data_IF_937259314667
#
_entry.id   IF_937259314667
#
_cell.length_a   1.000
_cell.length_b   1.000
_cell.length_c   1.000
_cell.angle_alpha   90.00
_cell.angle_beta   90.00
_cell.angle_gamma   90.00
#
_symmetry.space_group_name_H-M   'P 1'
#
loop_
_entity.id
_entity.type
_entity.pdbx_description
1 polymer ?
#
# COMPACT_ATOMS: atom_id res chain seq x y z
N UNK A 1 -41.87 -23.06 -11.22
CA UNK A 1 -40.74 -23.57 -10.28
C UNK A 1 -39.32 -22.86 -10.94
N UNK A 2 -39.82 -21.84 -11.67
CA UNK A 2 -39.18 -20.85 -12.62
C UNK A 2 -38.50 -19.33 -11.87
N UNK A 3 -39.36 -19.04 -11.18
CA UNK A 3 -39.56 -17.78 -10.50
C UNK A 3 -38.59 -18.04 -8.80
N UNK A 4 -38.76 -18.88 -8.18
CA UNK A 4 -37.85 -19.34 -6.89
C UNK A 4 -36.53 -19.92 -7.57
N UNK A 5 -36.21 -20.25 -8.25
CA UNK A 5 -34.56 -20.51 -8.86
C UNK A 5 -34.24 -19.32 -9.48
N UNK A 6 -34.39 -18.12 -10.19
CA UNK A 6 -34.21 -16.73 -10.26
C UNK A 6 -33.73 -16.20 -9.03
N UNK A 7 -34.27 -16.41 -7.88
CA UNK A 7 -34.25 -15.42 -6.71
C UNK A 7 -32.99 -16.09 -6.18
N UNK A 8 -32.40 -17.39 -6.09
CA UNK A 8 -31.59 -18.11 -5.49
C UNK A 8 -30.31 -17.66 -6.34
N UNK A 9 -30.76 -17.43 -7.90
CA UNK A 9 -29.64 -17.58 -8.67
C UNK A 9 -28.86 -15.86 -8.03
N UNK A 10 -29.75 -14.77 -8.49
CA UNK A 10 -29.52 -13.22 -7.90
C UNK A 10 -28.89 -13.15 -6.69
N UNK A 11 -29.20 -14.24 -5.58
CA UNK A 11 -28.80 -13.99 -4.27
C UNK A 11 -27.70 -14.81 -3.95
N UNK A 12 -27.34 -15.76 -4.72
CA UNK A 12 -25.86 -16.22 -4.87
C UNK A 12 -24.85 -15.36 -5.70
N UNK A 13 -25.16 -14.56 -6.94
CA UNK A 13 -24.21 -13.65 -7.11
C UNK A 13 -24.16 -12.38 -6.50
N UNK A 14 -24.94 -11.88 -5.65
CA UNK A 14 -25.02 -11.00 -4.77
C UNK A 14 -24.09 -10.96 -3.54
N UNK A 15 -24.86 -12.29 -2.99
CA UNK A 15 -23.22 -12.68 -1.91
C UNK A 15 -22.23 -12.74 -2.45
N UNK A 16 -21.60 -13.36 -3.74
CA UNK A 16 -20.08 -13.68 -4.48
C UNK A 16 -19.56 -12.59 -4.37
N UNK A 17 -20.26 -11.16 -5.26
CA UNK A 17 -20.26 -10.28 -5.21
C UNK A 17 -19.97 -9.36 -4.07
N UNK A 18 -20.54 -9.33 -3.27
CA UNK A 18 -20.53 -8.57 -2.02
C UNK A 18 -19.03 -9.17 -1.26
N UNK A 19 -18.71 -10.68 -1.07
CA UNK A 19 -17.68 -10.94 -0.35
C UNK A 19 -16.16 -11.13 -1.99
N UNK A 20 -16.50 -10.48 -2.80
CA UNK A 20 -15.28 -10.21 -3.79
C UNK A 20 -15.23 -8.35 -3.41
N UNK A 21 -16.28 -7.83 -2.76
CA UNK A 21 -15.39 -6.45 -2.61
C UNK A 21 -14.96 -6.60 -1.18
N UNK A 22 -15.39 -7.25 0.00
CA UNK A 22 -14.73 -7.33 1.06
C UNK A 22 -13.39 -7.95 1.01
N UNK A 23 -12.69 -8.56 0.02
CA UNK A 23 -11.66 -9.01 -0.02
C UNK A 23 -10.26 -8.10 -0.82
N UNK A 24 -11.19 -6.59 -1.12
CA UNK A 24 -9.78 -5.66 -1.31
C UNK A 24 -10.02 -4.72 -0.30
N UNK A 25 -8.65 -4.88 0.36
CA UNK A 25 -7.99 -4.56 1.54
C UNK A 25 -7.85 -2.87 1.65
N UNK A 26 -7.29 -2.47 2.35
CA UNK A 26 -7.63 -1.29 2.45
C UNK A 26 -6.60 -0.80 2.36
N UNK A 27 -6.09 0.15 1.28
CA UNK A 27 -4.45 0.59 1.18
C UNK A 27 -4.30 1.37 2.00
N UNK A 28 -3.05 1.48 2.26
CA UNK A 28 -2.63 2.17 3.64
C UNK A 28 -2.22 3.09 2.61
N UNK A 29 -2.93 4.67 3.28
CA UNK A 29 -2.22 5.63 2.44
C UNK A 29 -1.37 6.59 3.47
N UNK A 30 -0.20 7.04 3.13
CA UNK A 30 0.82 7.59 3.64
C UNK A 30 0.32 9.40 3.52
N UNK A 31 -0.03 10.06 4.68
CA UNK A 31 -0.10 11.22 4.82
C UNK A 31 0.97 12.31 5.10
N UNK A 32 1.12 13.47 4.37
CA UNK A 32 2.14 14.18 4.22
C UNK A 32 1.82 15.75 4.26
N UNK A 33 2.40 16.13 5.65
CA UNK A 33 4.14 16.25 6.02
C UNK A 33 3.85 15.23 6.77
N UNK A 34 4.78 14.50 7.26
CA UNK A 34 5.06 13.68 8.46
C UNK A 34 6.41 13.60 9.01
N UNK A 35 6.74 13.40 10.10
CA UNK A 35 7.79 13.58 10.91
C UNK A 35 8.25 12.28 11.32
N UNK A 36 9.55 11.75 11.20
CA UNK A 36 9.83 10.57 11.88
C UNK A 36 11.15 10.74 12.88
N UNK A 37 10.95 9.86 13.69
CA UNK A 37 12.56 9.86 14.66
C UNK A 37 13.29 8.57 14.15
N UNK A 38 14.70 9.19 13.50
CA UNK A 38 15.11 8.08 12.91
C UNK A 38 16.44 7.22 14.52
N UNK A 39 17.28 6.49 14.16
CA UNK A 39 17.97 5.84 15.63
C UNK A 39 18.88 6.63 15.91
N UNK A 40 18.68 7.75 15.31
CA UNK A 40 20.21 8.67 16.31
C UNK A 40 19.05 10.26 17.41
N UNK A 41 17.95 9.13 17.36
CA UNK A 41 17.10 10.81 17.82
C UNK A 41 16.90 11.75 17.14
N UNK A 42 16.94 12.08 16.09
CA UNK A 42 16.45 13.26 15.13
C UNK A 42 14.74 12.88 14.77
N UNK A 43 14.60 13.72 14.97
CA UNK A 43 13.37 14.66 14.38
C UNK A 43 13.29 15.10 12.93
N UNK A 44 12.95 13.59 11.55
CA UNK A 44 13.38 14.24 10.22
C UNK A 44 11.74 14.19 9.77
N UNK A 45 11.38 16.15 9.16
CA UNK A 45 10.33 16.37 9.03
C UNK A 45 10.72 15.85 7.22
N UNK A 46 9.38 14.79 6.62
CA UNK A 46 9.51 14.66 5.14
C UNK A 46 8.18 15.57 4.75
N UNK A 47 8.30 16.60 4.16
CA UNK A 47 6.87 16.95 3.48
C UNK A 47 6.23 16.41 2.60
N UNK A 48 6.85 15.71 1.34
CA UNK A 48 6.21 14.83 0.83
C UNK A 48 7.26 13.38 0.59
N UNK A 49 5.73 13.29 -0.19
CA UNK A 49 6.60 11.78 -1.06
C UNK A 49 7.75 11.94 -1.45
N UNK A 50 8.90 11.66 -1.82
CA UNK A 50 9.92 11.41 -2.03
C UNK A 50 10.42 10.63 -3.84
N UNK A 51 10.56 11.39 -3.99
CA UNK A 51 10.92 10.96 -5.87
C UNK A 51 12.19 10.81 -6.05
N UNK A 52 13.03 11.17 -5.18
CA UNK A 52 14.92 10.86 -5.51
C UNK A 52 16.00 10.69 -3.98
N UNK A 53 15.97 9.70 -4.27
CA UNK A 53 16.95 8.87 -2.79
C UNK A 53 18.02 8.71 -2.97
N UNK A 54 19.06 9.28 -2.29
CA UNK A 54 20.43 9.15 -2.14
C UNK A 54 20.76 8.20 -0.98
N UNK A 55 21.16 6.72 -1.31
CA UNK A 55 21.79 6.15 -0.06
C UNK A 55 23.12 5.39 -0.15
N UNK A 56 23.42 6.35 1.41
CA UNK A 56 25.01 6.18 1.85
C UNK A 56 25.12 5.04 2.35
N UNK A 57 24.38 3.91 2.68
CA UNK A 57 24.89 3.15 3.12
C UNK A 57 24.63 1.38 2.07
N UNK A 58 25.35 0.81 2.67
CA UNK A 58 25.28 -0.55 1.29
C UNK A 58 23.59 -1.19 1.82
N UNK A 59 23.34 -1.63 3.57
CA UNK A 59 22.19 -2.17 3.82
C UNK A 59 20.90 -1.57 3.60
N UNK A 60 21.37 -0.07 3.67
CA UNK A 60 19.53 0.77 3.25
C UNK A 60 19.58 0.77 1.75
N UNK A 61 20.62 0.72 0.96
CA UNK A 61 20.27 -0.23 -0.54
C UNK A 61 19.62 -1.28 -0.67
N UNK A 62 20.05 -1.64 -0.10
CA UNK A 62 19.42 -3.44 0.04
C UNK A 62 18.30 -3.55 0.38
N UNK A 63 17.76 -2.97 1.25
CA UNK A 63 16.54 -2.53 1.39
C UNK A 63 15.39 -1.53 0.88
N UNK A 64 16.17 -0.86 -0.08
CA UNK A 64 15.43 0.01 -1.17
C UNK A 64 15.41 -0.96 -2.44
N UNK A 65 16.03 -2.09 -2.21
CA UNK A 65 15.47 -2.72 -3.82
C UNK A 65 14.87 -3.65 -3.37
N UNK A 66 14.86 -4.22 -1.80
CA UNK A 66 13.60 -5.23 -1.82
C UNK A 66 11.99 -4.75 -1.45
N UNK A 67 12.07 -3.15 -1.35
CA UNK A 67 10.66 -2.24 -1.47
C UNK A 67 10.40 -2.23 -3.00
N UNK A 68 11.60 -2.33 -3.91
CA UNK A 68 10.85 -1.96 -5.22
C UNK A 68 11.23 -0.64 -5.79
N UNK A 69 12.17 0.12 -5.09
CA UNK A 69 12.44 1.32 -5.06
C UNK A 69 13.44 1.84 -5.62
N UNK A 70 14.55 1.01 -6.32
CA UNK A 70 15.50 1.20 -7.26
C UNK A 70 15.54 2.10 -8.00
N UNK A 71 14.44 2.39 -8.75
CA UNK A 71 14.51 3.25 -9.72
C UNK A 71 14.37 4.89 -9.49
N UNK A 72 14.14 4.81 -8.04
CA UNK A 72 14.44 6.68 -7.20
C UNK A 72 15.62 6.91 -6.62
N UNK A 73 16.39 5.70 -6.66
CA UNK A 73 18.21 5.80 -6.35
C UNK A 73 18.71 6.65 -7.10
N UNK A 74 19.36 7.96 -6.85
CA UNK A 74 20.17 8.71 -7.43
C UNK A 74 21.71 8.88 -7.38
N UNK A 75 22.01 8.23 -6.32
CA UNK A 75 23.36 7.88 -5.91
C UNK A 75 23.66 7.41 -4.67
#
# INVERSE_FOLDING_TARGET
MNIFKKYILIFTFLSFTLNLFLLMGSANTVNYPLTVIDDTETAVNIPQEPQRIISTAPSNTEILFDLGLQEKIIG
#
